data_IF_254920376377
#
_entry.id   IF_254920376377
#
_cell.length_a   1.000
_cell.length_b   1.000
_cell.length_c   1.000
_cell.angle_alpha   90.00
_cell.angle_beta   90.00
_cell.angle_gamma   90.00
#
_symmetry.space_group_name_H-M   'P 1'
#
loop_
_entity.id
_entity.type
_entity.pdbx_description
1 polymer ?
#
# COMPACT_ATOMS: atom_id res chain seq x y z
N UNK A 1 31.70 25.52 -17.18
CA UNK A 1 31.65 24.96 -15.43
C UNK A 1 31.09 23.98 -15.04
N UNK A 2 31.24 22.95 -15.22
CA UNK A 2 30.65 22.00 -14.29
C UNK A 2 29.97 21.98 -13.07
N UNK A 3 28.99 22.40 -12.83
CA UNK A 3 28.69 22.21 -11.34
C UNK A 3 27.49 20.70 -10.93
N UNK A 4 28.67 20.07 -10.50
CA UNK A 4 27.62 19.23 -9.83
C UNK A 4 27.03 19.45 -8.49
N UNK A 5 25.89 18.94 -8.04
CA UNK A 5 24.66 18.87 -6.81
C UNK A 5 23.99 18.40 -6.69
N UNK A 6 23.91 16.35 -6.58
CA UNK A 6 22.30 16.06 -6.00
C UNK A 6 23.23 15.17 -4.66
N UNK A 7 22.12 15.38 -3.88
CA UNK A 7 22.03 13.73 -3.24
C UNK A 7 20.78 13.35 -3.53
N UNK A 8 20.72 11.98 -4.22
CA UNK A 8 19.46 11.33 -4.37
C UNK A 8 18.43 10.94 -2.88
N UNK A 9 16.92 11.92 -2.77
CA UNK A 9 16.13 10.74 -2.49
C UNK A 9 15.19 9.94 -2.96
N UNK A 10 15.69 8.93 -3.71
CA UNK A 10 14.90 7.78 -4.04
C UNK A 10 13.76 7.27 -3.16
N UNK A 11 12.36 7.89 -4.05
CA UNK A 11 11.39 7.73 -2.90
C UNK A 11 10.71 6.76 -4.27
N UNK A 12 10.96 6.35 -5.49
CA UNK A 12 10.03 5.70 -6.37
C UNK A 12 10.63 4.05 -6.29
N UNK A 13 9.48 4.08 -6.06
CA UNK A 13 9.06 2.57 -6.05
C UNK A 13 7.33 1.95 -6.67
N UNK A 14 7.47 2.32 -8.00
CA UNK A 14 7.15 1.69 -8.85
C UNK A 14 7.55 0.09 -8.60
N UNK A 15 6.88 -1.08 -8.07
CA UNK A 15 7.42 -2.04 -8.53
C UNK A 15 6.46 -3.45 -9.25
N UNK A 16 7.31 -3.40 -10.76
CA UNK A 16 6.95 -4.42 -11.39
C UNK A 16 7.23 -5.99 -10.89
N UNK A 17 5.84 -6.73 -10.99
CA UNK A 17 5.91 -8.18 -10.80
C UNK A 17 7.00 -8.78 -10.91
N UNK A 18 8.11 -8.80 -10.00
CA UNK A 18 9.60 -9.78 -9.98
C UNK A 18 10.43 -9.45 -9.08
N UNK A 19 9.62 -10.46 -7.46
CA UNK A 19 10.87 -11.45 -6.20
C UNK A 19 12.44 -10.35 -5.90
N UNK A 20 12.17 -8.97 -5.76
CA UNK A 20 13.22 -8.77 -5.32
C UNK A 20 12.50 -7.06 -4.09
N UNK A 21 12.26 -7.99 -3.04
CA UNK A 21 12.31 -7.14 -1.81
C UNK A 21 12.82 -7.82 -0.64
N UNK A 22 13.83 -7.59 -0.58
CA UNK A 22 14.70 -8.43 0.61
C UNK A 22 14.25 -8.60 2.01
N UNK A 23 14.53 -10.22 2.17
CA UNK A 23 13.38 -10.42 3.63
C UNK A 23 14.58 -9.64 4.85
N UNK A 24 15.16 -8.46 4.70
CA UNK A 24 16.21 -7.66 5.80
C UNK A 24 15.49 -6.95 6.51
N UNK A 25 14.31 -5.83 5.54
CA UNK A 25 13.45 -4.91 6.41
C UNK A 25 12.56 -5.10 7.68
N UNK A 26 12.78 -5.37 8.42
CA UNK A 26 11.69 -5.48 9.17
C UNK A 26 11.87 -3.86 10.01
N UNK A 27 10.57 -3.33 9.72
CA UNK A 27 10.18 -2.37 10.34
C UNK A 27 10.41 -2.31 12.04
N UNK A 28 10.55 -0.93 12.92
CA UNK A 28 10.71 -1.13 14.11
C UNK A 28 9.37 -0.29 14.50
N UNK A 29 8.51 0.12 14.09
CA UNK A 29 7.74 1.34 14.14
C UNK A 29 6.28 0.61 12.97
N UNK A 30 5.43 1.12 14.19
CA UNK A 30 3.76 0.88 12.51
C UNK A 30 3.64 1.80 12.00
N UNK A 31 3.06 1.76 10.73
CA UNK A 31 3.48 2.61 9.09
C UNK A 31 4.86 2.70 8.70
N UNK A 32 5.98 2.08 9.29
CA UNK A 32 6.94 2.57 8.65
C UNK A 32 7.20 1.63 6.62
N UNK A 33 6.38 0.76 7.05
CA UNK A 33 6.20 -0.65 5.76
C UNK A 33 5.45 -1.00 5.91
N UNK A 34 4.15 -0.36 4.57
CA UNK A 34 2.78 -0.78 3.89
C UNK A 34 2.88 -1.38 2.93
N UNK A 35 2.73 -2.45 3.04
CA UNK A 35 2.36 -3.39 1.34
C UNK A 35 1.54 -3.03 1.31
N UNK A 36 1.09 -2.79 -0.47
CA UNK A 36 -0.43 -2.36 -0.66
C UNK A 36 -0.74 -3.56 -2.35
N UNK A 37 -1.89 -4.21 -2.13
CA UNK A 37 -2.24 -5.40 -3.29
C UNK A 37 -3.20 -4.66 -3.63
N UNK A 38 -2.92 -4.22 -5.16
CA UNK A 38 -5.02 -4.63 -6.12
C UNK A 38 -4.80 -5.44 -6.89
N UNK A 39 -5.67 -6.55 -6.85
CA UNK A 39 -6.08 -7.18 -7.39
C UNK A 39 -6.93 -6.96 -8.49
N UNK A 40 -6.72 -7.42 -9.95
CA UNK A 40 -7.26 -6.79 -11.22
C UNK A 40 -8.28 -7.21 -11.06
N UNK A 41 -9.50 -7.01 -12.38
CA UNK A 41 -10.78 -7.08 -12.43
C UNK A 41 -11.49 -8.66 -12.31
N UNK A 42 -11.54 -8.91 -11.35
CA UNK A 42 -12.10 -10.23 -10.76
C UNK A 42 -13.23 -10.22 -11.95
N UNK A 43 -13.84 -11.88 -12.72
CA UNK A 43 -14.73 -12.17 -13.87
C UNK A 43 -15.59 -12.00 -12.94
N UNK A 44 -15.88 -12.49 -11.41
CA UNK A 44 -17.16 -12.38 -11.08
C UNK A 44 -17.60 -11.48 -10.25
N UNK A 45 -18.39 -10.07 -10.23
CA UNK A 45 -18.41 -9.24 -9.89
C UNK A 45 -18.97 -9.37 -8.34
N UNK A 46 -18.40 -8.97 -6.72
CA UNK A 46 -19.14 -8.88 -5.77
C UNK A 46 -20.31 -8.89 -5.68
N UNK A 47 -21.07 -8.97 -4.54
CA UNK A 47 -22.60 -8.55 -4.20
C UNK A 47 -22.75 -6.92 -4.40
N UNK A 48 -21.44 -6.24 -4.30
CA UNK A 48 -21.78 -4.61 -4.35
C UNK A 48 -21.22 -4.38 -5.91
N UNK A 49 -21.47 -5.06 -7.04
CA UNK A 49 -20.75 -4.96 -7.87
C UNK A 49 -19.41 -4.80 -8.26
N UNK A 50 -18.61 -4.74 -7.04
CA UNK A 50 -17.20 -4.52 -7.31
C UNK A 50 -16.39 -5.59 -7.92
N UNK A 51 -15.61 -5.15 -9.08
CA UNK A 51 -14.44 -5.90 -9.79
C UNK A 51 -13.14 -6.37 -8.72
N UNK A 52 -12.56 -4.85 -7.99
CA UNK A 52 -11.38 -5.49 -7.75
C UNK A 52 -11.16 -5.48 -5.86
N UNK A 53 -9.98 -5.93 -5.54
CA UNK A 53 -10.33 -6.18 -3.96
C UNK A 53 -8.46 -5.06 -3.68
N UNK A 54 -8.38 -4.85 -2.66
CA UNK A 54 -7.11 -3.62 -2.23
C UNK A 54 -7.07 -4.26 -1.05
N UNK A 55 -5.58 -4.39 -0.82
CA UNK A 55 -5.11 -5.46 0.74
C UNK A 55 -4.32 -4.31 1.03
N UNK A 56 -4.70 -3.53 1.87
CA UNK A 56 -3.58 -2.50 3.11
C UNK A 56 -2.93 -3.63 3.78
N UNK A 57 -1.40 -3.47 4.13
CA UNK A 57 -1.09 -4.48 5.30
C UNK A 57 0.24 -3.77 5.66
N UNK A 58 0.16 -3.57 7.20
CA UNK A 58 0.87 -2.73 8.00
C UNK A 58 2.36 -4.35 8.52
N UNK A 59 3.65 -4.22 8.16
CA UNK A 59 4.48 -5.19 8.46
C UNK A 59 4.33 -5.07 9.83
N UNK A 60 4.75 -4.16 10.73
CA UNK A 60 5.23 -3.95 12.06
C UNK A 60 3.67 -4.19 12.67
N UNK A 61 2.80 -3.67 13.21
CA UNK A 61 1.59 -4.03 13.96
C UNK A 61 0.37 -5.31 12.96
N UNK A 62 1.12 -5.23 11.98
CA UNK A 62 -0.03 -6.88 11.44
C UNK A 62 -1.08 -6.37 11.12
N UNK A 63 -1.39 -4.79 11.03
CA UNK A 63 -3.13 -4.55 10.56
C UNK A 63 -3.12 -4.84 9.39
N UNK A 64 -4.34 -5.20 9.24
CA UNK A 64 -4.80 -5.06 7.73
C UNK A 64 -5.52 -4.81 7.27
N UNK A 65 -6.25 -3.99 6.06
CA UNK A 65 -7.08 -3.72 5.73
C UNK A 65 -7.74 -4.35 4.17
N UNK A 66 -8.94 -4.85 3.70
CA UNK A 66 -9.30 -5.12 2.33
C UNK A 66 -10.46 -4.24 2.21
N UNK A 67 -10.03 -4.09 1.23
CA UNK A 67 -11.05 -2.61 0.20
C UNK A 67 -11.58 -3.38 -0.84
N UNK A 68 -12.99 -3.01 -1.24
CA UNK A 68 -13.84 -4.15 -2.49
C UNK A 68 -14.03 -2.30 -3.49
N UNK A 69 -13.56 -2.84 -4.58
CA UNK A 69 -13.18 -1.64 -5.68
C UNK A 69 -13.74 -1.52 -6.57
N UNK A 70 -14.84 -0.55 -7.54
CA UNK A 70 -15.41 -0.87 -8.60
C UNK A 70 -14.20 -0.19 -9.70
N UNK A 71 -13.62 0.87 -9.11
CA UNK A 71 -12.44 1.58 -10.45
C UNK A 71 -11.01 1.37 -9.92
N UNK A 72 -10.36 1.20 -10.66
CA UNK A 72 -8.63 1.20 -9.98
C UNK A 72 -8.48 2.64 -9.28
N UNK A 73 -9.15 4.00 -9.45
CA UNK A 73 -9.18 5.08 -9.20
C UNK A 73 -9.32 5.47 -7.71
N UNK A 74 -10.44 4.42 -7.14
CA UNK A 74 -10.70 4.78 -6.02
C UNK A 74 -9.78 4.58 -4.65
N UNK A 75 -8.79 3.45 -5.31
CA UNK A 75 -7.42 3.61 -4.45
C UNK A 75 -6.97 4.18 -3.33
N UNK A 76 -6.86 5.57 -4.04
CA UNK A 76 -6.53 6.98 -3.10
C UNK A 76 -7.75 7.01 -2.21
N UNK A 77 -8.78 7.08 -2.21
CA UNK A 77 -10.05 7.06 -1.00
C UNK A 77 -10.02 5.74 -0.18
N UNK A 78 -9.69 5.00 -0.06
CA UNK A 78 -9.21 4.00 0.41
C UNK A 78 -7.63 3.87 1.15
N UNK A 79 -6.74 4.49 0.31
CA UNK A 79 -5.58 5.09 1.19
C UNK A 79 -5.70 5.85 2.48
N UNK A 80 -6.70 7.21 2.07
CA UNK A 80 -7.15 7.92 3.28
C UNK A 80 -8.21 7.03 4.68
N UNK A 81 -8.65 6.44 3.74
CA UNK A 81 -9.72 5.77 4.83
C UNK A 81 -8.78 4.75 5.88
N UNK A 82 -7.92 3.98 5.03
CA UNK A 82 -7.01 2.75 5.62
C UNK A 82 -6.23 3.83 6.82
N UNK A 83 -5.96 4.73 6.47
CA UNK A 83 -4.99 5.51 7.26
C UNK A 83 -5.93 6.11 8.60
N UNK A 84 -6.50 6.67 8.51
CA UNK A 84 -7.33 7.37 9.65
C UNK A 84 -7.86 6.34 10.73
N UNK A 85 -8.56 4.67 9.87
CA UNK A 85 -8.80 4.03 10.60
C UNK A 85 -7.92 3.26 11.72
N UNK A 86 -6.41 2.92 10.84
CA UNK A 86 -5.18 2.57 11.30
C UNK A 86 -4.67 3.55 12.64
N UNK A 87 -4.95 4.75 12.42
CA UNK A 87 -5.15 6.11 13.66
C UNK A 87 -6.00 5.82 14.66
N UNK A 88 -7.27 5.48 14.64
CA UNK A 88 -7.99 4.98 15.32
C UNK A 88 -8.25 3.92 15.97
N UNK A 89 -7.65 2.78 15.10
CA UNK A 89 -7.54 1.56 16.07
C UNK A 89 -6.20 1.57 16.57
N UNK A 90 -5.35 2.13 17.45
CA UNK A 90 -3.98 2.27 18.06
C UNK A 90 -3.15 1.75 17.37
N UNK A 91 -2.56 0.98 15.86
CA UNK A 91 -2.09 1.12 14.97
C UNK A 91 -1.29 1.91 14.57
N UNK A 92 -0.25 2.66 15.35
CA UNK A 92 -0.10 4.03 15.10
C UNK A 92 0.82 4.57 13.27
N UNK A 93 0.25 4.77 12.18
CA UNK A 93 0.96 5.32 11.35
C UNK A 93 1.16 7.07 11.27
#
# INVERSE_FOLDING_TARGET
MASKCMPKSSSALVVFWGSIISRKYRPRAPGKLIHVDLCGPMHVTSLGGSKYFLVFKDDFSRYRRVFFLKRKDDVAQCLETFLNESRTAGNTV
#
